data_IF_249180182912
#
_entry.id   IF_249180182912
#
_cell.length_a   1.000
_cell.length_b   1.000
_cell.length_c   1.000
_cell.angle_alpha   90.00
_cell.angle_beta   90.00
_cell.angle_gamma   90.00
#
_symmetry.space_group_name_H-M   'P 1'
#
loop_
_entity.id
_entity.type
_entity.pdbx_description
1 polymer ?
#
# COMPACT_ATOMS: atom_id res chain seq x y z
N UNK A 1 18.00 8.90 -3.78
CA UNK A 1 17.07 8.71 -3.13
C UNK A 1 17.85 7.42 -1.91
N UNK A 2 18.64 7.43 -0.85
CA UNK A 2 19.42 6.83 -0.29
C UNK A 2 19.21 6.52 1.12
N UNK A 3 18.62 7.28 1.79
CA UNK A 3 18.35 7.41 2.91
C UNK A 3 17.22 6.19 3.81
N UNK A 4 15.77 6.53 2.48
CA UNK A 4 15.39 5.33 2.83
C UNK A 4 15.81 3.74 2.63
N UNK A 5 16.06 3.68 1.59
CA UNK A 5 16.71 2.11 1.53
C UNK A 5 17.66 1.39 1.65
N UNK A 6 18.70 2.80 2.14
CA UNK A 6 19.49 1.81 3.42
C UNK A 6 18.44 2.04 5.30
N UNK A 7 17.81 2.73 5.32
CA UNK A 7 17.21 2.38 7.00
C UNK A 7 16.34 0.88 6.27
N UNK A 8 16.18 0.50 5.48
CA UNK A 8 15.14 -0.53 4.97
C UNK A 8 15.73 -1.84 5.32
N UNK A 9 17.10 -1.94 4.51
CA UNK A 9 17.85 -2.88 4.24
C UNK A 9 18.60 -3.05 5.79
N UNK A 10 19.27 -1.82 6.46
CA UNK A 10 19.61 -2.19 7.91
C UNK A 10 18.32 -2.67 8.98
N UNK A 11 17.06 -2.21 8.61
CA UNK A 11 16.02 -3.26 9.41
C UNK A 11 15.82 -4.67 8.89
N UNK A 12 16.15 -5.01 7.82
CA UNK A 12 15.89 -6.18 7.34
C UNK A 12 14.51 -6.33 6.51
N UNK A 13 14.14 -5.24 5.85
CA UNK A 13 12.79 -5.37 5.42
C UNK A 13 12.42 -4.40 3.94
N UNK A 14 13.92 -4.63 3.67
CA UNK A 14 13.91 -3.69 1.96
C UNK A 14 13.60 -5.31 0.92
N UNK A 15 13.13 -6.53 1.52
CA UNK A 15 12.38 -7.01 0.18
C UNK A 15 11.02 -7.44 0.75
N UNK A 16 10.48 -7.00 1.55
CA UNK A 16 9.29 -6.99 2.39
C UNK A 16 8.51 -6.52 1.42
N UNK A 17 7.49 -7.89 0.95
CA UNK A 17 6.14 -7.81 0.01
C UNK A 17 4.96 -8.16 0.85
N UNK A 18 4.01 -8.21 -0.01
CA UNK A 18 2.36 -8.38 0.94
C UNK A 18 2.43 -10.09 0.40
N UNK A 19 3.18 -10.56 -0.57
CA UNK A 19 2.62 -11.98 -1.09
C UNK A 19 3.24 -12.80 0.15
N UNK A 20 4.55 -12.41 0.64
CA UNK A 20 5.18 -13.24 1.69
C UNK A 20 3.89 -13.25 3.25
N UNK A 21 2.76 -12.34 3.32
CA UNK A 21 1.54 -12.72 4.13
C UNK A 21 0.41 -13.03 4.12
N UNK A 22 0.60 -14.24 2.91
CA UNK A 22 -1.02 -14.93 2.22
C UNK A 22 -2.26 -13.66 2.04
N UNK A 23 -1.71 -12.89 1.51
CA UNK A 23 -2.67 -11.83 1.01
C UNK A 23 -3.07 -11.89 -0.38
N UNK A 24 -4.94 -11.90 -0.66
CA UNK A 24 -5.09 -12.33 -1.61
C UNK A 24 -5.38 -11.06 -2.55
N UNK A 25 -5.00 -11.11 -4.17
CA UNK A 25 -4.74 -10.15 -4.94
C UNK A 25 -6.21 -9.55 -5.43
N UNK A 26 -6.92 -11.00 -5.37
CA UNK A 26 -8.47 -10.85 -5.90
C UNK A 26 -9.33 -9.72 -4.92
N UNK A 27 -9.01 -9.58 -3.79
CA UNK A 27 -9.33 -8.60 -2.45
C UNK A 27 -8.83 -7.47 -2.60
N UNK A 28 -7.75 -7.11 -3.44
CA UNK A 28 -7.52 -5.59 -3.29
C UNK A 28 -8.72 -4.49 -3.71
N UNK A 29 -9.57 -4.85 -4.81
CA UNK A 29 -10.69 -3.30 -5.05
C UNK A 29 -11.43 -3.72 -3.73
N UNK A 30 -11.75 -4.77 -2.80
CA UNK A 30 -12.89 -4.92 -1.44
C UNK A 30 -11.74 -3.73 -0.24
N UNK A 31 -10.15 -4.04 -0.49
CA UNK A 31 -9.64 -3.38 0.59
C UNK A 31 -9.41 -1.92 0.26
N UNK A 32 -9.51 -1.62 -1.54
CA UNK A 32 -9.33 -0.16 -1.90
C UNK A 32 -10.99 0.48 -1.34
N UNK A 33 -11.73 -0.09 -1.83
CA UNK A 33 -13.49 -0.02 -0.98
C UNK A 33 -13.70 0.54 0.38
N UNK A 34 -12.97 -0.39 1.35
CA UNK A 34 -12.93 -0.49 2.52
C UNK A 34 -12.23 0.56 3.75
N UNK A 35 -11.20 0.92 2.83
CA UNK A 35 -9.96 2.37 2.73
C UNK A 35 -10.93 3.28 2.44
N UNK A 36 -11.63 4.10 1.53
CA UNK A 36 -12.50 4.86 0.86
C UNK A 36 -13.51 4.89 1.66
N UNK A 37 -14.33 4.10 2.47
CA UNK A 37 -15.55 3.84 3.43
C UNK A 37 -15.17 4.21 4.64
N UNK A 38 -14.56 2.75 4.96
CA UNK A 38 -14.26 3.37 6.40
C UNK A 38 -13.59 4.63 7.28
N UNK A 39 -12.43 4.75 6.22
CA UNK A 39 -10.90 5.36 6.53
C UNK A 39 -11.14 7.11 5.64
N UNK A 40 -12.34 7.04 5.20
CA UNK A 40 -12.33 8.49 4.52
C UNK A 40 -12.17 9.72 4.20
N UNK A 41 -12.31 9.68 5.74
CA UNK A 41 -11.50 11.20 6.07
C UNK A 41 -9.76 11.44 6.12
N UNK A 42 -8.98 9.98 6.44
CA UNK A 42 -7.96 10.26 5.97
C UNK A 42 -7.26 10.78 4.82
N UNK A 43 -8.47 10.37 3.79
CA UNK A 43 -7.79 10.49 2.43
C UNK A 43 -8.02 12.02 2.12
N UNK A 44 -8.93 12.44 2.99
CA UNK A 44 -8.94 14.49 3.27
C UNK A 44 -7.40 14.98 3.33
N UNK A 45 -6.75 14.27 4.25
CA UNK A 45 -5.26 15.26 4.51
C UNK A 45 -4.31 14.26 3.79
N UNK A 46 -4.57 13.49 2.91
CA UNK A 46 -3.37 13.46 1.84
C UNK A 46 -2.82 14.54 0.78
N UNK A 47 -1.22 14.73 0.56
CA UNK A 47 -0.78 15.48 0.09
C UNK A 47 -1.20 15.51 -1.61
N UNK A 48 -2.02 14.27 -2.11
CA UNK A 48 -2.47 14.11 -2.94
C UNK A 48 -3.65 13.34 -3.08
N UNK A 49 -4.64 13.72 -4.14
CA UNK A 49 -5.66 12.86 -4.38
C UNK A 49 -5.30 11.55 -4.75
N UNK A 50 -6.16 10.82 -4.04
CA UNK A 50 -5.73 8.97 -4.29
C UNK A 50 -7.34 8.52 -4.60
N UNK A 51 -7.33 8.00 -5.79
CA UNK A 51 -8.54 7.34 -6.15
C UNK A 51 -8.08 6.16 -5.39
N UNK A 52 -9.49 5.17 -5.64
CA UNK A 52 -9.52 3.47 -5.65
C UNK A 52 -8.88 3.08 -6.94
N UNK A 53 -8.60 3.22 -7.61
CA UNK A 53 -7.76 3.12 -8.53
C UNK A 53 -6.07 3.15 -8.37
N UNK A 54 -5.88 4.47 -7.92
CA UNK A 54 -4.27 4.48 -7.19
C UNK A 54 -4.51 3.20 -5.97
N UNK A 55 -5.13 3.43 -4.66
CA UNK A 55 -5.31 2.78 -4.39
C UNK A 55 -5.05 1.09 -4.52
N UNK A 56 -5.27 0.38 -5.90
CA UNK A 56 -5.67 -0.97 -5.94
C UNK A 56 -4.19 -0.74 -6.49
N UNK A 57 -3.93 0.02 -7.28
CA UNK A 57 -2.60 -0.03 -8.23
C UNK A 57 -1.21 -0.38 -6.79
N UNK A 58 -1.38 0.54 -5.79
CA UNK A 58 -0.38 0.67 -4.73
C UNK A 58 -0.49 -0.58 -4.09
N UNK A 59 -1.31 -1.17 -3.76
CA UNK A 59 -1.34 -2.98 -3.57
C UNK A 59 -1.02 -3.63 -3.94
N UNK A 60 -1.28 -3.65 -5.88
CA UNK A 60 -0.42 -4.66 -6.70
C UNK A 60 1.07 -4.18 -7.16
N UNK A 61 1.35 -2.84 -6.54
CA UNK A 61 3.11 -2.93 -6.71
C UNK A 61 3.63 -3.66 -5.32
N UNK A 62 2.68 -3.33 -4.59
CA UNK A 62 3.35 -3.79 -3.77
C UNK A 62 3.52 -5.03 -2.52
N UNK A 63 2.71 -5.90 -3.55
CA UNK A 63 2.51 -7.61 -3.79
C UNK A 63 3.47 -8.18 -4.06
N UNK A 64 4.34 -7.46 -5.40
CA UNK A 64 5.23 -8.11 -5.65
C UNK A 64 6.76 -8.22 -4.98
#
# INVERSE_FOLDING_TARGET
MAALANLQKACDVDTLKMSDFGISPDLFEEYAEHAHVDMAGLFTVDRKSLSREDVVNILRESYK
#
